data_IF_110157428535
#
_entry.id   IF_110157428535
#
_cell.length_a   1.000
_cell.length_b   1.000
_cell.length_c   1.000
_cell.angle_alpha   90.00
_cell.angle_beta   90.00
_cell.angle_gamma   90.00
#
_symmetry.space_group_name_H-M   'P 1'
#
loop_
_entity.id
_entity.type
_entity.pdbx_description
1 polymer ?
#
# COMPACT_ATOMS: atom_id res chain seq x y z
N UNK A 1 12.77 -9.17 12.27
CA UNK A 1 11.59 -8.61 11.18
C UNK A 1 11.00 -9.99 10.79
N UNK A 2 10.08 -10.46 11.19
CA UNK A 2 9.75 -11.65 9.68
C UNK A 2 8.61 -10.95 8.93
N UNK A 3 8.54 -11.30 7.68
CA UNK A 3 7.51 -10.96 6.52
C UNK A 3 7.55 -12.11 6.09
N UNK A 4 5.77 -12.98 5.81
CA UNK A 4 5.82 -13.42 4.72
C UNK A 4 4.73 -12.91 3.48
N UNK A 5 4.76 -12.68 2.66
CA UNK A 5 4.16 -12.02 1.20
C UNK A 5 3.99 -13.00 0.03
N UNK A 6 2.79 -13.19 -0.35
CA UNK A 6 2.05 -13.42 -1.63
C UNK A 6 1.80 -12.54 -2.21
N UNK A 7 2.33 -12.18 -3.56
CA UNK A 7 2.18 -10.84 -4.34
C UNK A 7 2.08 -11.75 -5.79
N UNK A 8 0.66 -11.73 -6.38
CA UNK A 8 0.54 -12.32 -7.50
C UNK A 8 -0.57 -10.78 -8.65
N UNK A 9 0.28 -10.55 -9.71
CA UNK A 9 -0.08 -10.04 -10.84
C UNK A 9 -0.28 -10.49 -11.94
N UNK A 10 -1.57 -10.25 -12.94
CA UNK A 10 -1.77 -10.89 -14.34
C UNK A 10 -1.36 -9.40 -15.02
N UNK A 11 -1.39 -8.69 -14.97
CA UNK A 11 -0.70 -7.77 -16.00
C UNK A 11 0.15 -6.28 -15.20
N UNK A 12 0.98 -6.14 -15.53
CA UNK A 12 1.63 -4.66 -15.05
C UNK A 12 2.34 -4.38 -16.03
N UNK A 13 2.11 -3.07 -16.42
CA UNK A 13 3.01 -2.12 -17.38
C UNK A 13 3.72 -0.75 -16.71
N UNK A 14 4.49 -0.69 -16.79
CA UNK A 14 5.37 0.54 -16.19
C UNK A 14 6.66 0.80 -17.29
N UNK A 15 6.19 2.30 -16.81
CA UNK A 15 7.93 2.81 -17.33
C UNK A 15 8.81 4.29 -15.86
N UNK A 16 9.56 4.77 -15.83
CA UNK A 16 10.53 5.05 -15.16
C UNK A 16 9.70 6.21 -13.90
N UNK A 17 8.58 6.75 -14.57
CA UNK A 17 8.04 7.87 -13.81
C UNK A 17 6.96 7.28 -13.60
N UNK A 18 5.61 6.05 -14.14
CA UNK A 18 4.31 5.65 -13.69
C UNK A 18 4.42 3.81 -13.82
N UNK A 19 3.78 3.24 -13.05
CA UNK A 19 3.51 2.40 -13.06
C UNK A 19 1.83 2.00 -13.24
N UNK A 20 1.24 0.68 -13.87
CA UNK A 20 -0.05 0.67 -13.64
C UNK A 20 0.30 -1.11 -13.93
N UNK A 21 -0.82 -1.40 -12.65
CA UNK A 21 -1.17 -3.04 -12.36
C UNK A 21 -2.65 -3.76 -12.49
N UNK A 22 -2.67 -4.25 -13.37
CA UNK A 22 -4.29 -4.72 -13.38
C UNK A 22 -3.97 -6.28 -13.10
N UNK A 23 -5.42 -6.38 -12.06
CA UNK A 23 -5.58 -7.88 -11.19
C UNK A 23 -4.55 -8.01 -10.90
N UNK A 24 -4.01 -7.20 -9.46
CA UNK A 24 -3.18 -7.89 -8.78
C UNK A 24 -3.88 -8.59 -7.18
N UNK A 25 -3.60 -9.69 -6.72
CA UNK A 25 -4.15 -9.65 -5.67
C UNK A 25 -2.72 -10.30 -4.37
N UNK A 26 -2.77 -9.70 -3.04
CA UNK A 26 -1.84 -9.64 -2.36
C UNK A 26 -2.09 -10.06 -0.71
N UNK A 27 -1.40 -10.78 -0.66
CA UNK A 27 -1.70 -11.58 1.13
C UNK A 27 -0.24 -11.75 1.80
N UNK A 28 -0.38 -10.96 2.92
CA UNK A 28 0.44 -10.87 3.64
C UNK A 28 0.56 -10.66 5.08
N UNK A 29 1.52 -11.01 5.91
CA UNK A 29 2.23 -10.94 7.19
C UNK A 29 3.24 -10.20 7.69
N UNK A 30 2.82 -9.37 8.53
CA UNK A 30 4.17 -8.62 8.83
C UNK A 30 4.50 -8.24 10.50
N UNK A 31 5.17 -9.03 11.29
CA UNK A 31 5.56 -8.67 12.77
C UNK A 31 6.74 -8.08 12.99
N UNK A 32 6.76 -7.36 13.74
CA UNK A 32 8.54 -6.60 14.06
C UNK A 32 8.04 -6.29 15.23
N UNK A 33 9.44 -5.38 15.55
CA UNK A 33 9.54 -4.51 16.53
C UNK A 33 8.59 -3.46 16.41
N UNK A 34 8.67 -2.80 15.47
CA UNK A 34 7.47 -1.09 14.94
C UNK A 34 6.43 -1.92 14.58
N UNK A 35 5.56 -2.86 14.61
CA UNK A 35 4.44 -3.43 14.60
C UNK A 35 4.07 -4.39 13.76
N UNK A 36 2.66 -4.94 14.04
CA UNK A 36 2.19 -6.26 13.67
C UNK A 36 0.76 -5.42 12.24
N UNK A 37 1.13 -6.25 10.91
CA UNK A 37 0.16 -6.16 9.69
C UNK A 37 0.17 -7.00 9.11
N UNK A 38 -0.86 -7.12 9.12
CA UNK A 38 -1.98 -7.97 8.45
C UNK A 38 -2.40 -7.51 7.17
N UNK A 39 -2.24 -8.19 5.71
CA UNK A 39 -2.63 -7.28 4.36
C UNK A 39 -3.29 -8.41 3.57
N UNK A 40 -4.47 -8.68 3.25
CA UNK A 40 -4.78 -9.58 2.38
C UNK A 40 -6.10 -8.69 1.82
N UNK A 41 -5.66 -8.61 0.12
CA UNK A 41 -6.52 -7.63 -0.63
C UNK A 41 -6.09 -8.23 -2.67
N UNK A 42 -7.35 -7.92 -2.96
CA UNK A 42 -7.65 -8.16 -4.63
C UNK A 42 -7.74 -6.38 -5.17
N UNK A 43 -6.73 -6.00 -5.83
CA UNK A 43 -6.82 -4.78 -6.58
C UNK A 43 -6.91 -5.17 -8.49
N UNK A 44 -8.14 -4.66 -8.49
CA UNK A 44 -8.27 -4.39 -10.27
C UNK A 44 -7.43 -3.80 -10.88
N UNK A 45 -7.67 -2.32 -10.21
CA UNK A 45 -6.35 -1.22 -11.15
C UNK A 45 -5.35 -1.10 -9.82
N UNK A 46 -4.20 -0.53 -10.27
CA UNK A 46 -3.44 -0.13 -9.37
C UNK A 46 -2.51 1.13 -10.67
N UNK A 47 -2.24 2.20 -9.97
CA UNK A 47 -1.67 3.17 -10.78
C UNK A 47 -0.68 4.15 -10.08
N UNK A 48 0.17 3.91 -10.10
CA UNK A 48 1.36 5.05 -9.37
C UNK A 48 2.03 5.88 -10.92
N UNK A 49 1.86 7.22 -10.06
CA UNK A 49 2.70 8.45 -10.98
C UNK A 49 3.90 9.39 -10.08
N UNK A 50 4.48 9.39 -10.61
CA UNK A 50 5.43 10.48 -9.73
C UNK A 50 5.23 10.97 -8.38
N UNK A 51 4.69 9.21 -7.53
CA UNK A 51 5.16 9.74 -6.05
C UNK A 51 2.86 9.88 -6.13
N UNK A 52 2.47 9.95 -6.98
CA UNK A 52 0.97 9.81 -6.09
C UNK A 52 0.56 8.33 -6.79
N UNK A 53 -0.22 7.26 -5.93
CA UNK A 53 -0.33 5.98 -6.07
C UNK A 53 -2.05 5.98 -5.64
N UNK A 54 -2.26 5.63 -6.31
CA UNK A 54 -3.88 5.30 -6.16
C UNK A 54 -4.52 3.67 -6.91
N UNK A 55 -5.24 3.05 -6.06
CA UNK A 55 -5.75 1.63 -5.90
C UNK A 55 -7.16 1.38 -5.96
N UNK A 56 -7.83 0.67 -6.90
CA UNK A 56 -8.75 0.31 -6.61
C UNK A 56 -9.07 -0.94 -6.61
N UNK A 57 -9.76 -1.73 -5.46
CA UNK A 57 -10.00 -3.23 -5.22
C UNK A 57 -9.92 -3.00 -3.90
N UNK A 58 -10.67 -4.33 -3.79
CA UNK A 58 -10.90 -5.27 -2.18
C UNK A 58 -9.42 -5.19 -1.39
N UNK A 59 -9.33 -4.64 -0.54
CA UNK A 59 -8.59 -4.65 0.25
C UNK A 59 -9.11 -4.64 2.45
N UNK A 60 -8.25 -5.70 3.06
CA UNK A 60 -8.22 -6.00 3.96
C UNK A 60 -7.37 -5.88 4.78
N UNK A 61 -6.98 -4.81 4.77
CA UNK A 61 -5.59 -4.71 6.00
C UNK A 61 -5.63 -4.72 7.18
N UNK A 62 -5.23 -4.95 8.35
CA UNK A 62 -5.54 -4.63 9.77
C UNK A 62 -3.87 -4.98 10.51
N UNK A 63 -3.59 -3.79 10.97
CA UNK A 63 -2.50 -3.42 11.40
C UNK A 63 -2.08 -1.89 12.03
N UNK A 64 -0.81 -2.09 12.74
CA UNK A 64 -0.68 -0.73 13.18
C UNK A 64 1.10 -0.76 12.88
N UNK A 65 1.89 -0.18 11.92
CA UNK A 65 3.20 0.55 11.92
C UNK A 65 3.74 1.60 12.00
N UNK A 66 5.11 1.28 13.13
CA UNK A 66 5.12 2.79 13.25
C UNK A 66 6.82 2.88 12.81
N UNK A 67 7.08 3.69 11.98
CA UNK A 67 8.57 3.99 11.05
C UNK A 67 9.19 5.47 11.20
N UNK A 68 10.32 5.40 10.92
CA UNK A 68 10.90 6.94 11.17
C UNK A 68 10.45 8.22 10.55
N UNK A 69 9.78 7.25 9.23
CA UNK A 69 9.54 8.60 8.33
C UNK A 69 7.76 8.57 8.46
N UNK A 70 6.99 8.04 9.13
CA UNK A 70 5.58 8.22 9.65
C UNK A 70 4.63 7.05 10.57
N UNK A 71 3.64 6.99 10.62
CA UNK A 71 2.47 6.55 11.53
C UNK A 71 1.90 6.13 10.46
N UNK A 72 1.68 4.66 10.53
CA UNK A 72 0.61 4.24 9.55
C UNK A 72 -0.35 3.57 10.94
N UNK A 73 -1.50 3.31 10.78
CA UNK A 73 -2.50 2.61 11.10
C UNK A 73 -3.90 2.26 9.89
N UNK A 74 -3.99 1.21 10.35
CA UNK A 74 -4.89 0.40 8.93
C UNK A 74 -5.91 -0.52 10.12
N UNK A 75 -7.30 -0.70 10.02
CA UNK A 75 -8.15 -1.42 10.69
C UNK A 75 -9.10 -1.91 9.61
N UNK A 76 -9.20 -3.09 9.41
CA UNK A 76 -10.41 -4.06 8.78
C UNK A 76 -11.03 -2.94 6.97
N UNK A 77 -9.89 -3.09 6.87
CA UNK A 77 -9.18 -1.96 5.11
C UNK A 77 -9.37 -0.22 4.99
N UNK A 78 -9.91 -0.31 6.48
CA UNK A 78 -9.69 1.49 7.02
C UNK A 78 -8.46 1.59 7.27
N UNK A 79 -7.32 2.75 6.74
CA UNK A 79 -6.59 2.97 7.60
C UNK A 79 -5.91 4.64 7.26
N UNK A 80 -5.25 5.02 6.99
CA UNK A 80 -4.53 6.19 7.03
C UNK A 80 -2.98 6.12 7.23
N UNK A 81 -2.17 7.03 6.77
CA UNK A 81 -0.66 6.70 6.79
C UNK A 81 -0.55 8.77 6.67
N UNK A 82 0.08 9.17 7.65
CA UNK A 82 0.66 10.47 7.78
C UNK A 82 2.33 10.24 8.38
N UNK A 83 3.06 10.67 7.63
CA UNK A 83 4.31 11.10 7.66
C UNK A 83 4.74 11.62 6.08
N UNK A 84 6.26 10.93 5.98
CA UNK A 84 6.96 11.33 4.64
C UNK A 84 6.31 11.17 2.97
N UNK A 85 5.31 9.75 3.18
CA UNK A 85 4.05 9.35 2.76
C UNK A 85 2.58 9.69 3.26
N UNK A 86 1.93 10.54 2.72
CA UNK A 86 0.46 10.85 3.34
C UNK A 86 -0.58 9.89 2.57
N UNK A 87 -1.48 9.09 3.11
CA UNK A 87 -2.64 8.54 2.29
C UNK A 87 -3.26 7.98 2.72
N UNK A 88 -4.89 7.61 2.16
CA UNK A 88 -5.87 7.22 3.12
C UNK A 88 -6.36 5.97 2.40
N UNK A 89 -6.99 4.93 3.01
CA UNK A 89 -6.94 3.72 2.85
C UNK A 89 -8.02 3.08 3.32
N UNK A 90 -8.77 2.49 2.14
CA UNK A 90 -10.20 2.05 2.44
C UNK A 90 -10.12 0.48 1.97
N UNK A 91 -11.78 -0.17 2.24
CA UNK A 91 -11.81 -0.89 1.95
C UNK A 91 -11.81 -1.51 0.45
N UNK A 92 -12.34 -0.46 -0.52
CA UNK A 92 -12.22 -0.45 -1.84
C UNK A 92 -11.52 -0.01 -2.73
N UNK A 93 -10.48 0.93 -1.77
CA UNK A 93 -9.61 1.57 -2.67
C UNK A 93 -8.45 2.13 -1.74
N UNK A 94 -7.55 2.79 -2.34
CA UNK A 94 -6.37 3.55 -1.56
C UNK A 94 -6.12 4.51 -2.30
N UNK A 95 -5.44 5.56 -1.87
CA UNK A 95 -5.49 6.95 -2.47
C UNK A 95 -3.88 7.21 -1.14
N UNK A 96 -2.48 7.09 -2.21
CA UNK A 96 -1.52 7.87 -0.84
C UNK A 96 -0.62 8.61 -1.81
N UNK A 97 -0.04 9.77 -1.23
CA UNK A 97 0.71 10.90 -1.76
C UNK A 97 2.23 10.41 -0.94
N UNK A 98 3.38 10.26 -1.86
CA UNK A 98 4.83 10.17 -1.04
C UNK A 98 5.48 11.45 -1.74
N UNK A 99 5.43 12.58 -0.68
CA UNK A 99 6.13 13.50 -1.01
C UNK A 99 7.97 13.91 -1.37
N UNK A 100 8.14 12.41 -0.38
CA UNK A 100 9.63 12.01 -1.16
C UNK A 100 9.77 12.32 -2.38
N UNK A 101 9.18 11.41 -3.61
CA UNK A 101 9.57 10.94 -4.87
C UNK A 101 8.42 12.59 -5.87
N UNK A 102 7.46 13.24 -5.15
CA UNK A 102 7.11 14.12 -5.60
C UNK A 102 7.76 15.18 -5.57
N UNK A 103 9.18 15.85 -4.59
CA UNK A 103 10.33 16.62 -4.77
C UNK A 103 11.85 16.40 -5.83
N UNK A 104 11.45 14.91 -5.80
CA UNK A 104 13.32 13.93 -6.33
C UNK A 104 13.51 14.50 -7.49
#
# INVERSE_FOLDING_TARGET
>A
MASIGIDRTLFEVGDEDANLKLLSSSVGARAGLDGCKLKAGVNLVESEVKGIKSSIGVNVDTGGSISRDGVEAKVAGLGFKIGKETGISTPFGEISIDFGKLFS
#
